data_IF_932989739346
#
_entry.id   IF_932989739346
#
_cell.length_a   1.000
_cell.length_b   1.000
_cell.length_c   1.000
_cell.angle_alpha   90.00
_cell.angle_beta   90.00
_cell.angle_gamma   90.00
#
_symmetry.space_group_name_H-M   'P 1'
#
loop_
_entity.id
_entity.type
_entity.pdbx_description
1 polymer ?
#
# COMPACT_ATOMS: atom_id res chain seq x y z
N UNK A 1 -7.91 42.62 -19.92
CA UNK A 1 -8.17 41.00 -19.03
C UNK A 1 -6.58 40.44 -18.63
N UNK A 2 -6.24 41.45 -17.50
CA UNK A 2 -5.10 40.36 -16.79
C UNK A 2 -5.00 39.15 -16.26
N UNK A 3 -4.65 38.13 -16.80
CA UNK A 3 -4.75 36.71 -15.95
C UNK A 3 -3.75 37.37 -14.65
N UNK A 4 -4.58 36.77 -13.66
CA UNK A 4 -4.56 37.21 -12.08
C UNK A 4 -3.47 35.98 -11.71
N UNK A 5 -1.92 36.02 -11.38
CA UNK A 5 -1.08 35.13 -11.40
C UNK A 5 -1.74 34.34 -9.79
N UNK A 6 -2.31 33.10 -9.58
CA UNK A 6 -2.19 32.49 -8.79
C UNK A 6 -1.06 31.67 -7.60
N UNK A 7 -1.31 33.18 -7.19
CA UNK A 7 -0.12 33.30 -6.31
C UNK A 7 -0.60 31.99 -4.94
N UNK A 8 -0.55 30.31 -5.08
CA UNK A 8 -0.28 29.49 -4.51
C UNK A 8 0.61 29.02 -3.66
N UNK A 9 0.87 29.67 -2.16
CA UNK A 9 2.12 29.23 -1.55
C UNK A 9 2.27 28.25 -2.15
N UNK A 10 3.68 27.81 -1.77
CA UNK A 10 4.62 26.97 -1.94
C UNK A 10 4.69 25.59 -1.14
N UNK A 11 3.90 26.13 0.12
CA UNK A 11 3.39 24.83 1.07
C UNK A 11 1.95 24.49 0.82
N UNK A 12 1.50 24.44 -0.07
CA UNK A 12 -0.15 23.85 -0.70
C UNK A 12 0.35 23.13 -1.86
N UNK A 13 1.34 23.38 -2.44
CA UNK A 13 1.69 22.15 -3.34
C UNK A 13 2.18 21.59 -2.72
N UNK A 14 3.58 21.82 -2.13
CA UNK A 14 3.76 20.70 -1.38
C UNK A 14 2.96 20.04 -0.64
N UNK A 15 2.14 20.37 -0.05
CA UNK A 15 1.07 19.11 1.00
C UNK A 15 0.44 18.50 -0.10
N UNK A 16 -0.14 19.22 -0.96
CA UNK A 16 -1.00 18.23 -2.18
C UNK A 16 -0.30 17.13 -2.89
N UNK A 17 1.05 17.40 -3.31
CA UNK A 17 2.31 16.66 -3.30
C UNK A 17 2.26 15.17 -1.98
N UNK A 18 2.56 15.81 -0.76
CA UNK A 18 2.83 14.45 -0.10
C UNK A 18 1.91 13.67 0.11
N UNK A 19 0.21 14.57 0.25
CA UNK A 19 -0.93 13.65 0.48
C UNK A 19 -1.08 12.80 -1.29
N UNK A 20 -0.11 13.06 -1.95
CA UNK A 20 -0.49 12.23 -3.43
C UNK A 20 0.25 11.35 -2.93
N UNK A 21 1.20 11.44 -2.75
CA UNK A 21 2.02 10.01 -2.37
C UNK A 21 1.56 9.48 -1.12
N UNK A 22 1.32 9.63 -0.33
CA UNK A 22 0.39 8.87 0.59
C UNK A 22 -0.76 8.20 0.66
N UNK A 23 -1.15 8.56 -0.62
CA UNK A 23 -2.70 8.08 -1.04
C UNK A 23 -2.34 7.30 -1.95
N UNK A 24 -1.18 7.41 -2.82
CA UNK A 24 -1.02 5.95 -4.14
C UNK A 24 -0.02 5.38 -3.13
N UNK A 25 0.97 5.25 -2.34
CA UNK A 25 1.44 4.28 -1.52
C UNK A 25 0.34 3.66 -0.36
N UNK A 26 -0.29 4.15 0.54
CA UNK A 26 -1.56 3.23 1.16
C UNK A 26 -2.38 2.77 0.17
N UNK A 27 -3.15 2.72 -0.80
CA UNK A 27 -3.97 2.77 -1.44
C UNK A 27 -3.36 1.71 -2.82
N UNK A 28 -2.29 1.82 -3.39
CA UNK A 28 -2.09 1.43 -4.91
C UNK A 28 -2.10 2.25 -5.95
N UNK A 29 -3.91 2.63 -5.84
CA UNK A 29 -4.37 2.89 -7.22
C UNK A 29 -5.99 3.99 -6.60
N UNK A 30 -5.41 4.47 -6.66
CA UNK A 30 -6.76 5.87 -6.24
C UNK A 30 -7.57 6.47 -6.98
N UNK A 31 -9.41 6.84 -7.35
CA UNK A 31 -9.80 7.98 -8.21
C UNK A 31 -9.75 9.11 -7.61
N UNK A 32 -9.33 10.74 -8.63
CA UNK A 32 -9.41 11.96 -8.37
C UNK A 32 -10.56 12.12 -7.50
N UNK A 33 -11.68 11.65 -7.38
CA UNK A 33 -12.24 12.27 -6.40
C UNK A 33 -12.51 11.54 -4.86
N UNK A 34 -12.06 10.36 -4.79
CA UNK A 34 -11.52 9.74 -3.56
C UNK A 34 -10.70 10.27 -2.79
N UNK A 35 -9.47 10.67 -3.87
CA UNK A 35 -8.44 11.54 -3.43
C UNK A 35 -8.60 12.72 -2.74
N UNK A 36 -9.29 13.55 -3.40
CA UNK A 36 -9.93 14.66 -3.03
C UNK A 36 -10.59 14.59 -1.41
N UNK A 37 -11.57 13.59 -1.15
CA UNK A 37 -12.25 13.76 -0.12
C UNK A 37 -11.51 12.62 0.70
N UNK A 38 -10.33 11.91 0.89
CA UNK A 38 -9.31 11.66 1.74
C UNK A 38 -8.65 13.14 2.07
N UNK A 39 -7.97 14.08 1.25
CA UNK A 39 -7.39 15.41 1.18
C UNK A 39 -8.32 15.85 2.12
N UNK A 40 -9.38 16.14 1.94
CA UNK A 40 -10.72 16.90 2.25
C UNK A 40 -10.61 16.51 4.17
N UNK A 41 -11.07 14.93 4.01
CA UNK A 41 -10.86 14.44 5.76
C UNK A 41 -9.71 15.01 6.64
N UNK A 42 -8.09 15.48 6.06
CA UNK A 42 -7.59 15.98 6.94
C UNK A 42 -7.30 17.43 7.31
N UNK A 43 -7.90 18.12 6.02
CA UNK A 43 -7.26 19.48 5.72
C UNK A 43 -8.43 20.01 6.06
N UNK A 44 -8.74 21.51 6.34
CA UNK A 44 -9.95 22.48 6.67
C UNK A 44 -10.05 23.20 5.11
N UNK A 45 -8.99 23.43 4.46
CA UNK A 45 -8.97 24.16 3.38
C UNK A 45 -8.88 23.28 1.91
N UNK A 46 -10.48 22.69 1.76
CA UNK A 46 -10.95 21.91 0.59
C UNK A 46 -9.75 22.12 -0.65
N UNK A 47 -9.90 20.83 -1.09
CA UNK A 47 -8.77 20.77 -2.48
C UNK A 47 -9.63 20.66 -3.50
N UNK A 48 -9.84 21.40 -4.67
CA UNK A 48 -10.44 21.29 -5.91
C UNK A 48 -10.33 21.00 -6.83
N UNK A 49 -10.72 19.96 -7.80
CA UNK A 49 -10.27 19.01 -9.27
C UNK A 49 -9.64 20.14 -10.21
N UNK A 50 -9.85 21.73 -9.71
CA UNK A 50 -8.88 22.53 -10.58
C UNK A 50 -7.61 22.75 -9.97
N UNK A 51 -7.66 22.54 -8.73
CA UNK A 51 -6.45 22.65 -8.06
C UNK A 51 -5.50 21.32 -8.29
N UNK A 52 -6.10 20.12 -7.99
CA UNK A 52 -5.34 19.21 -8.32
C UNK A 52 -4.81 18.52 -9.34
N UNK A 53 -5.70 18.43 -10.32
CA UNK A 53 -5.77 17.98 -11.81
C UNK A 53 -3.97 18.87 -12.30
N UNK A 54 -3.94 20.32 -12.13
CA UNK A 54 -3.04 20.47 -12.87
C UNK A 54 -1.57 20.08 -12.04
N UNK A 55 -1.43 19.59 -10.71
CA UNK A 55 -0.37 19.38 -10.07
C UNK A 55 0.02 17.54 -10.75
N UNK A 56 -0.90 17.34 -10.53
CA UNK A 56 -0.59 15.58 -10.68
C UNK A 56 -0.26 15.22 -12.29
N UNK A 57 -0.89 15.95 -12.95
CA UNK A 57 -0.43 16.03 -14.59
C UNK A 57 1.28 15.95 -14.80
N UNK A 58 1.60 17.31 -13.68
CA UNK A 58 2.79 17.96 -13.99
C UNK A 58 3.55 16.54 -13.26
N UNK A 59 3.17 15.84 -12.07
CA UNK A 59 3.93 15.05 -11.31
C UNK A 59 4.23 13.85 -12.29
N UNK A 60 2.76 13.46 -12.88
CA UNK A 60 3.07 12.28 -13.90
C UNK A 60 3.63 12.39 -15.28
N UNK A 61 4.25 13.63 -15.12
CA UNK A 61 5.02 13.71 -16.93
C UNK A 61 6.37 14.16 -16.15
N UNK A 62 6.91 13.37 -14.86
CA UNK A 62 8.61 13.43 -14.49
C UNK A 62 8.68 12.75 -14.37
N UNK A 63 10.03 11.77 -14.88
CA UNK A 63 10.09 10.14 -15.02
C UNK A 63 10.53 9.80 -13.61
N UNK A 64 11.00 10.53 -13.22
CA UNK A 64 12.15 10.52 -11.88
C UNK A 64 11.11 10.77 -10.38
N UNK A 65 10.06 10.68 -10.88
CA UNK A 65 8.33 10.68 -9.75
C UNK A 65 7.69 9.41 -10.71
N UNK A 66 7.63 8.46 -9.33
CA UNK A 66 6.99 7.51 -9.17
C UNK A 66 5.56 7.63 -9.04
N UNK A 67 4.76 8.25 -9.67
CA UNK A 67 3.43 8.77 -9.23
C UNK A 67 2.76 9.05 -10.79
N UNK A 68 2.17 7.91 -11.17
CA UNK A 68 0.88 7.97 -12.44
C UNK A 68 -0.38 8.60 -12.69
N UNK A 69 -0.72 9.48 -12.91
CA UNK A 69 -2.10 10.18 -13.07
C UNK A 69 -3.17 10.24 -14.69
N UNK A 70 -3.81 9.47 -15.06
CA UNK A 70 -4.63 9.60 -15.80
C UNK A 70 -5.65 9.29 -16.34
N UNK A 71 -6.43 9.88 -16.80
CA UNK A 71 -8.80 9.54 -17.10
C UNK A 71 -9.53 9.42 -15.32
N UNK A 72 -8.52 10.53 -14.48
CA UNK A 72 -8.86 10.37 -13.45
C UNK A 72 -8.26 9.19 -12.22
N UNK A 73 -7.74 8.72 -12.84
CA UNK A 73 -7.07 7.27 -11.57
C UNK A 73 -5.32 7.91 -11.04
N UNK A 74 -4.78 8.13 -10.02
CA UNK A 74 -3.80 8.18 -9.18
C UNK A 74 -3.59 6.79 -9.23
N UNK A 75 -2.11 6.43 -9.46
CA UNK A 75 -1.57 5.08 -8.84
C UNK A 75 0.18 5.06 -8.57
N UNK A 76 0.71 4.33 -7.90
CA UNK A 76 1.96 4.37 -7.41
C UNK A 76 2.81 3.96 -9.02
N UNK A 77 3.83 3.36 -8.48
CA UNK A 77 5.34 3.73 -9.53
C UNK A 77 5.03 1.92 -9.82
N UNK A 78 4.05 1.21 -9.57
CA UNK A 78 4.33 -0.13 -9.98
C UNK A 78 3.14 -0.35 -11.35
N UNK A 79 2.59 0.79 -11.00
CA UNK A 79 1.10 1.26 -12.29
C UNK A 79 1.60 2.28 -13.18
N UNK A 80 2.27 1.87 -14.71
CA UNK A 80 2.35 2.97 -15.51
C UNK A 80 1.31 3.25 -16.50
N UNK A 81 0.36 4.00 -16.39
CA UNK A 81 -0.87 4.30 -17.09
C UNK A 81 -0.62 4.99 -17.96
N UNK A 82 0.82 4.89 -18.36
CA UNK A 82 0.24 5.07 -19.99
C UNK A 82 0.74 4.05 -20.65
N UNK A 83 1.26 2.72 -19.96
CA UNK A 83 0.86 1.43 -20.44
C UNK A 83 -0.52 0.83 -20.62
N UNK A 84 -1.11 -0.12 -21.01
CA UNK A 84 -2.20 -0.35 -21.72
C UNK A 84 -2.67 -1.77 -20.79
N UNK A 85 -2.04 -2.29 -19.93
CA UNK A 85 -1.88 -3.77 -19.18
C UNK A 85 -1.80 -2.54 -18.36
N UNK A 86 -1.38 -1.85 -17.69
CA UNK A 86 -0.65 -1.51 -16.23
C UNK A 86 -2.68 -0.55 -16.17
N UNK A 87 -2.95 0.16 -16.89
CA UNK A 87 -4.41 0.35 -17.03
C UNK A 87 -5.47 -0.71 -16.31
N UNK A 88 -5.60 -1.17 -17.36
CA UNK A 88 -6.50 -2.80 -16.82
C UNK A 88 -6.45 -3.65 -15.56
N UNK A 89 -4.65 -3.41 -14.91
CA UNK A 89 -4.59 -4.09 -13.39
C UNK A 89 -4.92 -2.97 -12.57
N UNK A 90 -4.70 -2.16 -12.68
CA UNK A 90 -5.43 -0.52 -11.96
C UNK A 90 -6.78 -0.26 -11.82
N UNK A 91 -7.56 -0.65 -13.18
CA UNK A 91 -9.32 -0.59 -13.38
C UNK A 91 -9.51 -1.95 -12.14
N UNK A 92 -8.97 -3.19 -12.94
CA UNK A 92 -9.23 -4.36 -11.74
C UNK A 92 -9.17 -3.92 -9.88
N UNK A 93 -8.31 -3.52 -9.79
CA UNK A 93 -7.92 -3.03 -8.16
C UNK A 93 -8.83 -2.09 -7.84
N UNK A 94 -9.39 -1.37 -8.60
CA UNK A 94 -10.15 -0.57 -8.55
C UNK A 94 -11.76 -1.12 -8.46
N UNK A 95 -12.03 -1.73 -8.79
CA UNK A 95 -13.30 -2.58 -8.99
C UNK A 95 -13.36 -3.66 -7.47
N UNK A 96 -12.08 -4.18 -7.03
CA UNK A 96 -11.65 -4.88 -6.15
C UNK A 96 -11.98 -4.13 -4.47
N UNK A 97 -11.65 -3.02 -4.94
CA UNK A 97 -12.13 -1.83 -3.56
C UNK A 97 -13.24 -1.39 -3.75
N UNK A 98 -14.00 -1.76 -4.67
CA UNK A 98 -15.56 -0.58 -5.23
C UNK A 98 -16.18 -0.70 -3.74
N UNK A 99 -16.27 -1.48 -2.95
CA UNK A 99 -17.15 -2.49 -1.53
C UNK A 99 -16.50 -1.95 -0.43
N UNK A 100 -15.65 -1.86 -0.49
CA UNK A 100 -14.94 -1.56 1.15
C UNK A 100 -14.64 -0.37 1.40
N UNK A 101 -14.84 0.13 2.51
CA UNK A 101 -14.68 1.64 3.13
C UNK A 101 -13.17 1.48 3.24
N UNK A 102 -12.80 2.88 3.15
CA UNK A 102 -11.37 3.16 2.58
C UNK A 102 -10.88 3.52 4.56
N UNK A 103 -9.73 3.12 4.41
CA UNK A 103 -8.71 2.74 6.30
C UNK A 103 -8.20 4.71 6.00
N UNK A 104 -8.57 4.96 7.06
CA UNK A 104 -8.07 6.49 7.37
C UNK A 104 -7.72 7.00 8.64
N UNK A 105 -6.46 6.61 8.49
CA UNK A 105 -5.70 6.49 10.30
C UNK A 105 -5.66 8.00 10.52
N UNK A 106 -4.64 8.40 11.83
CA UNK A 106 -4.45 9.60 11.78
C UNK A 106 -3.72 10.53 10.51
N UNK A 107 -3.62 11.83 10.52
CA UNK A 107 -2.97 12.71 9.70
C UNK A 107 -1.95 12.49 9.70
N UNK A 108 -0.79 12.29 10.74
CA UNK A 108 0.42 11.91 10.80
C UNK A 108 0.85 10.33 10.50
N UNK A 109 0.00 9.24 10.92
CA UNK A 109 0.28 7.93 10.20
C UNK A 109 0.25 8.34 8.95
N UNK A 110 -0.92 8.49 8.42
CA UNK A 110 -1.04 8.84 6.93
C UNK A 110 0.01 9.61 6.01
N UNK A 111 0.95 10.50 6.68
CA UNK A 111 1.73 10.75 6.07
C UNK A 111 3.39 10.11 6.27
N UNK A 112 3.16 9.11 6.61
CA UNK A 112 4.35 8.35 6.64
C UNK A 112 4.28 7.45 5.96
N UNK A 113 3.36 7.18 4.44
CA UNK A 113 2.97 6.81 3.56
C UNK A 113 4.16 7.51 2.18
N UNK A 114 4.09 8.81 2.60
CA UNK A 114 4.95 9.86 1.29
C UNK A 114 5.85 8.54 1.22
N UNK A 115 6.39 8.14 1.87
CA UNK A 115 7.77 7.67 2.07
C UNK A 115 7.23 5.97 1.25
N UNK A 116 7.86 5.49 -0.19
CA UNK A 116 7.77 4.39 -0.62
C UNK A 116 8.24 3.87 -0.13
N UNK A 117 9.04 3.64 0.75
CA UNK A 117 9.98 2.65 1.24
C UNK A 117 9.34 2.39 2.63
N UNK A 118 8.48 2.97 3.22
CA UNK A 118 7.69 2.78 4.49
C UNK A 118 6.83 1.75 5.04
N UNK A 119 7.91 0.75 5.98
CA UNK A 119 7.17 -0.49 6.71
C UNK A 119 6.51 -0.07 7.19
N UNK A 120 5.17 -0.45 7.96
CA UNK A 120 4.47 -0.26 9.30
C UNK A 120 5.32 -1.41 10.31
N UNK A 121 5.47 -0.42 11.43
CA UNK A 121 6.51 -1.59 12.73
C UNK A 121 5.89 -2.04 13.41
N UNK A 122 5.67 -3.92 12.94
CA UNK A 122 4.42 -4.72 13.02
C UNK A 122 5.30 -5.66 13.37
N UNK A 123 4.82 -6.51 15.03
CA UNK A 123 5.43 -7.33 15.74
C UNK A 123 5.34 -8.59 14.88
N UNK A 124 4.13 -9.35 13.86
CA UNK A 124 4.32 -10.65 12.85
C UNK A 124 5.66 -10.49 11.52
N UNK A 125 5.90 -9.48 10.79
CA UNK A 125 7.30 -8.34 10.40
C UNK A 125 8.78 -9.50 11.51
N UNK A 126 8.76 -8.94 12.17
CA UNK A 126 9.72 -8.98 12.97
C UNK A 126 9.92 -10.42 13.61
N UNK A 127 8.56 -11.11 14.06
CA UNK A 127 8.36 -12.35 14.74
C UNK A 127 8.95 -13.45 13.59
N UNK A 128 8.70 -13.03 12.16
CA UNK A 128 8.78 -13.49 10.80
C UNK A 128 10.35 -14.14 11.08
N UNK A 129 11.14 -12.56 10.85
CA UNK A 129 12.44 -12.55 10.81
C UNK A 129 13.09 -13.22 11.67
N UNK A 130 12.62 -13.16 13.07
CA UNK A 130 13.50 -13.54 13.85
C UNK A 130 13.18 -15.43 13.64
N UNK A 131 12.08 -15.99 13.66
CA UNK A 131 12.08 -17.01 13.47
C UNK A 131 13.03 -17.87 12.19
N UNK A 132 13.52 -16.97 11.36
CA UNK A 132 14.01 -17.65 9.98
C UNK A 132 15.39 -17.30 10.98
N UNK A 133 16.26 -16.47 11.07
CA UNK A 133 17.35 -16.66 11.46
C UNK A 133 17.32 -17.80 12.78
N UNK A 134 16.86 -18.04 13.85
CA UNK A 134 17.03 -18.41 14.77
C UNK A 134 17.12 -20.21 14.27
N UNK A 135 16.21 -20.91 13.42
CA UNK A 135 16.06 -21.72 13.01
C UNK A 135 17.43 -22.05 11.44
N UNK A 136 17.79 -20.81 11.03
CA UNK A 136 18.84 -21.25 9.86
C UNK A 136 18.42 -21.98 9.05
N UNK A 137 16.99 -21.39 8.47
CA UNK A 137 15.85 -21.91 7.14
C UNK A 137 16.87 -21.97 6.25
N UNK A 138 17.75 -21.09 5.70
CA UNK A 138 18.38 -20.59 4.09
C UNK A 138 19.94 -20.39 4.97
N UNK A 139 20.58 -21.19 3.47
CA UNK A 139 21.90 -21.16 4.16
C UNK A 139 22.63 -19.29 3.57
N UNK A 140 22.72 -18.47 4.62
CA UNK A 140 22.72 -17.17 4.46
C UNK A 140 23.64 -16.87 3.65
N UNK A 141 23.95 -15.75 3.00
CA UNK A 141 25.20 -15.07 2.48
C UNK A 141 25.74 -13.99 3.33
N UNK A 142 24.70 -12.93 3.85
CA UNK A 142 24.81 -12.10 4.63
C UNK A 142 23.31 -11.94 5.40
N UNK A 143 22.98 -11.28 6.82
CA UNK A 143 21.97 -11.27 7.51
C UNK A 143 20.69 -10.28 6.98
N UNK A 144 20.90 -9.22 6.01
CA UNK A 144 20.33 -8.34 5.42
C UNK A 144 19.63 -9.40 4.16
N UNK A 145 19.88 -10.27 3.92
CA UNK A 145 19.43 -11.20 2.77
C UNK A 145 18.03 -11.54 3.28
N UNK A 146 17.86 -12.00 4.55
CA UNK A 146 16.39 -12.48 5.26
C UNK A 146 15.57 -11.54 5.35
N UNK A 147 16.20 -10.50 5.71
CA UNK A 147 15.04 -8.75 5.77
C UNK A 147 14.93 -8.60 4.64
N UNK A 148 15.65 -8.76 3.53
CA UNK A 148 15.17 -8.51 2.13
C UNK A 148 13.81 -9.53 1.65
N UNK A 149 14.11 -10.89 2.24
CA UNK A 149 13.08 -11.45 1.92
C UNK A 149 11.84 -11.87 2.54
N UNK A 150 11.70 -11.53 3.81
CA UNK A 150 10.73 -10.89 4.76
C UNK A 150 10.19 -9.81 4.35
N UNK A 151 10.74 -8.94 3.61
CA UNK A 151 10.10 -7.89 3.20
C UNK A 151 9.33 -8.28 1.28
N UNK A 152 10.28 -8.97 1.12
CA UNK A 152 9.56 -9.53 -0.63
C UNK A 152 7.97 -10.03 -0.50
N UNK A 153 8.42 -10.83 0.94
CA UNK A 153 6.59 -11.66 1.51
C UNK A 153 5.62 -10.42 1.73
N UNK A 154 5.98 -9.59 2.19
CA UNK A 154 5.18 -8.45 2.88
C UNK A 154 4.41 -7.21 1.54
N UNK A 155 5.95 -7.44 0.17
CA UNK A 155 4.87 -6.56 -0.61
C UNK A 155 4.50 -7.40 -1.41
N UNK A 156 4.36 -8.61 -1.88
CA UNK A 156 3.47 -9.69 -2.45
C UNK A 156 2.11 -9.63 -1.86
N UNK A 157 2.22 -9.78 -0.04
CA UNK A 157 0.90 -9.36 0.49
C UNK A 157 0.18 -8.11 0.53
N UNK A 158 1.05 -7.07 0.06
CA UNK A 158 0.46 -5.54 -0.15
C UNK A 158 -0.13 -5.83 -1.61
N UNK A 159 0.13 -5.97 -2.82
CA UNK A 159 -0.63 -7.02 -3.71
C UNK A 159 -1.52 -7.99 -4.20
N UNK A 160 -2.09 -8.20 -2.96
CA UNK A 160 -2.90 -9.77 -2.99
C UNK A 160 -2.02 -10.85 -3.14
N UNK A 161 -0.81 -10.34 -2.87
CA UNK A 161 -0.85 -12.22 -3.17
C UNK A 161 -1.15 -13.08 -1.74
N UNK A 162 -1.52 -14.71 -2.67
CA UNK A 162 -1.99 -15.96 -2.37
C UNK A 162 -0.81 -16.64 -0.64
N UNK A 163 -0.95 -17.15 0.05
CA UNK A 163 -0.23 -18.08 0.81
C UNK A 163 0.65 -18.68 -0.11
N UNK A 164 0.27 -19.23 -1.06
CA UNK A 164 1.18 -20.24 -2.74
C UNK A 164 2.18 -19.80 -2.97
N UNK A 165 1.94 -17.92 -3.11
CA UNK A 165 3.12 -17.61 -3.85
C UNK A 165 4.13 -16.88 -3.34
N UNK A 166 3.96 -16.24 -1.75
CA UNK A 166 4.90 -16.62 -1.45
C UNK A 166 5.40 -17.81 -0.36
N UNK A 167 5.10 -18.71 -0.02
CA UNK A 167 5.51 -20.24 -0.47
C UNK A 167 5.91 -20.62 -0.98
N UNK A 168 6.22 -20.27 -2.86
CA UNK A 168 6.46 -20.80 -3.93
C UNK A 168 8.23 -19.56 -3.46
N UNK A 169 8.03 -18.54 -3.80
CA UNK A 169 8.69 -17.89 -3.03
C UNK A 169 10.23 -18.29 -2.46
N UNK A 170 9.82 -18.33 -1.08
CA UNK A 170 11.16 -19.26 -0.23
C UNK A 170 11.61 -20.45 -0.53
N UNK A 171 10.54 -21.61 -1.57
CA UNK A 171 11.04 -22.83 -1.69
C UNK A 171 12.24 -22.02 -3.10
N UNK A 172 12.00 -21.27 -3.46
CA UNK A 172 13.32 -20.66 -4.49
C UNK A 172 14.25 -20.60 -4.14
N UNK A 173 14.25 -19.58 -3.56
CA UNK A 173 15.30 -19.03 -2.16
C UNK A 173 16.24 -20.22 -1.50
N UNK A 174 15.59 -21.36 -1.70
CA UNK A 174 16.09 -22.86 -0.90
C UNK A 174 15.95 -22.97 0.25
N UNK A 175 14.89 -22.24 1.08
CA UNK A 175 14.62 -22.31 2.40
C UNK A 175 14.19 -23.67 2.57
N UNK A 176 15.14 -24.57 3.88
CA UNK A 176 15.09 -25.82 4.01
C UNK A 176 13.94 -25.67 5.82
N UNK A 177 13.22 -26.84 5.52
CA UNK A 177 12.29 -27.14 7.26
C UNK A 177 13.09 -28.35 7.63
N UNK A 178 13.59 -28.28 8.87
CA UNK A 178 13.75 -29.97 9.46
C UNK A 178 12.82 -30.83 9.61
N UNK A 179 11.54 -30.47 10.12
CA UNK A 179 10.55 -31.48 10.13
C UNK A 179 8.95 -30.47 9.71
N UNK A 180 8.35 -31.22 9.69
CA UNK A 180 6.64 -30.53 9.67
C UNK A 180 5.95 -29.46 10.52
N UNK A 181 6.54 -29.89 11.99
CA UNK A 181 6.23 -29.03 13.32
C UNK A 181 7.23 -27.61 12.70
N UNK A 182 8.61 -27.07 12.34
CA UNK A 182 9.32 -25.74 12.34
C UNK A 182 8.52 -25.61 10.72
N UNK A 183 7.77 -26.27 9.69
CA UNK A 183 6.86 -26.01 8.50
C UNK A 183 6.00 -25.22 9.08
N UNK A 184 5.16 -25.74 9.51
CA UNK A 184 3.81 -25.15 10.33
C UNK A 184 4.41 -24.26 11.59
N UNK A 185 4.89 -23.53 11.89
CA UNK A 185 5.10 -22.69 12.54
C UNK A 185 5.79 -21.35 11.52
N UNK A 186 6.10 -21.53 10.76
CA UNK A 186 6.64 -20.74 9.50
C UNK A 186 5.06 -20.39 9.12
N UNK A 187 4.46 -20.89 8.23
CA UNK A 187 3.39 -20.93 7.88
C UNK A 187 2.28 -20.10 8.84
N UNK A 188 2.62 -20.69 10.24
CA UNK A 188 1.62 -19.68 11.50
C UNK A 188 2.19 -17.91 11.38
N UNK A 189 3.49 -17.82 11.51
CA UNK A 189 3.74 -16.79 11.11
C UNK A 189 3.82 -16.02 9.96
N UNK A 190 3.73 -16.24 8.88
CA UNK A 190 3.75 -15.90 7.35
C UNK A 190 2.00 -15.48 7.41
N UNK A 191 1.30 -16.41 8.10
CA UNK A 191 -0.34 -16.13 8.06
C UNK A 191 -0.67 -15.03 8.55
N UNK A 192 0.09 -14.62 10.41
CA UNK A 192 0.20 -13.40 10.75
C UNK A 192 0.82 -12.37 10.18
N UNK A 193 1.79 -12.32 9.26
CA UNK A 193 2.57 -11.20 8.89
C UNK A 193 1.15 -10.86 7.69
N UNK A 194 0.46 -12.07 6.68
CA UNK A 194 -0.78 -11.12 5.94
C UNK A 194 -2.01 -11.23 6.39
N UNK A 195 -2.00 -11.49 7.74
CA UNK A 195 -3.39 -10.80 8.61
C UNK A 195 -3.04 -9.80 9.07
N UNK A 196 -1.93 -9.29 9.51
CA UNK A 196 -1.88 -7.88 9.64
C UNK A 196 -1.51 -6.94 8.90
N UNK A 197 -1.33 -7.37 7.21
CA UNK A 197 -0.56 -6.29 6.36
C UNK A 197 -1.50 -5.26 5.80
N UNK A 198 -1.16 -4.42 5.26
CA UNK A 198 -2.21 -3.43 4.56
C UNK A 198 -2.44 -3.88 3.50
N UNK A 199 -3.62 -3.86 2.41
CA UNK A 199 -3.55 -4.61 1.40
C UNK A 199 -4.59 -3.26 0.22
N UNK A 200 -3.80 -3.02 -0.61
CA UNK A 200 -4.54 -2.49 -2.10
C UNK A 200 -5.86 -2.81 -2.23
N UNK A 201 -6.13 -4.22 -2.59
CA UNK A 201 -7.59 -4.46 -2.53
C UNK A 201 -8.87 -4.16 -1.11
N UNK A 202 -8.00 -3.91 -0.14
CA UNK A 202 -8.65 -3.91 0.71
C UNK A 202 -8.55 -2.01 1.42
N UNK A 203 -8.37 -0.84 0.55
CA UNK A 203 -8.12 0.30 0.20
C UNK A 203 -7.83 0.32 1.68
N UNK A 204 -6.63 -0.08 1.91
CA UNK A 204 -5.26 0.35 3.33
C UNK A 204 -6.29 -0.18 4.30
N UNK A 205 -6.75 -1.52 4.48
CA UNK A 205 -7.06 -2.06 5.84
C UNK A 205 -6.40 -3.23 5.38
N UNK A 206 -6.27 -3.90 6.63
CA UNK A 206 -5.43 -5.22 6.65
C UNK A 206 -6.50 -6.25 6.40
N UNK A 207 -6.74 -7.54 6.50
CA UNK A 207 -7.27 -8.62 6.62
C UNK A 207 -8.43 -8.48 8.26
N UNK A 208 -7.44 -8.47 9.30
CA UNK A 208 -8.27 -8.65 10.11
C UNK A 208 -8.92 -7.56 10.56
N UNK A 209 -8.94 -6.34 10.35
CA UNK A 209 -9.63 -4.68 10.03
C UNK A 209 -11.00 -4.93 9.05
N UNK A 210 -10.37 -5.61 7.72
CA UNK A 210 -11.81 -6.03 6.96
C UNK A 210 -12.76 -7.00 7.54
N UNK A 211 -12.12 -7.83 8.27
CA UNK A 211 -13.11 -8.99 8.76
C UNK A 211 -13.95 -8.33 10.55
N UNK A 212 -13.31 -7.45 10.32
CA UNK A 212 -13.74 -6.53 12.31
C UNK A 212 -14.92 -5.59 11.57
N UNK A 213 -15.29 -5.12 10.88
CA UNK A 213 -15.73 -4.01 10.07
C UNK A 213 -17.12 -4.99 8.98
N UNK A 214 -16.82 -6.23 8.71
CA UNK A 214 -17.79 -7.12 8.02
C UNK A 214 -18.47 -7.47 9.55
N UNK A 215 -18.16 -7.48 10.12
CA UNK A 215 -19.21 -8.42 11.51
C UNK A 215 -19.28 -7.37 12.60
N UNK A 216 -18.92 -6.23 12.13
CA UNK A 216 -19.66 -5.05 12.93
C UNK A 216 -21.00 -4.50 12.16
N UNK A 217 -21.19 -4.35 10.94
CA UNK A 217 -21.75 -3.86 9.77
C UNK A 217 -23.20 -5.12 10.08
N UNK A 218 -22.77 -6.16 10.06
CA UNK A 218 -23.73 -7.41 10.55
C UNK A 218 -24.57 -8.02 11.54
N UNK A 219 -23.78 -7.10 12.81
CA UNK A 219 -24.21 -7.14 14.27
C UNK A 219 -26.25 -7.16 14.33
N UNK A 220 -26.32 -8.05 14.60
CA UNK A 220 -28.18 -7.43 14.99
C UNK A 220 -28.66 -6.72 16.35
N UNK A 221 -29.48 -5.89 15.65
CA UNK A 221 -30.10 -4.59 16.32
C UNK A 221 -30.46 -5.36 17.67
N UNK A 222 -29.91 -5.12 18.50
CA UNK A 222 -31.02 -5.85 19.96
C UNK A 222 -31.58 -3.97 20.29
#
# INVERSE_FOLDING_TARGET
>A
MANKPTNQKPNRLMLIKRYAFAAINLYGVIKLDDFISVFNHYEKEPLSKEEAIPLLELLSSIDEIDLSFKQGILANGYFYLNDSKDVRVAKDLLLAQSNKPRYLPSKGEFLKYEDDEYVEPMKPLLDLEKFIIANKLVAIKKPDDIRYDVLEIHDQIIWGGKPSDYMGYINQRGYQFKDEVQLNLFVRLTMMLHNNTRMYENNGHTPIETRELYEESHKPIN
#
